data_IF_557331450571
#
_entry.id   IF_557331450571
#
_cell.length_a   1.000
_cell.length_b   1.000
_cell.length_c   1.000
_cell.angle_alpha   90.00
_cell.angle_beta   90.00
_cell.angle_gamma   90.00
#
_symmetry.space_group_name_H-M   'P 1'
#
loop_
_entity.id
_entity.type
_entity.pdbx_description
1 polymer ?
#
# COMPACT_ATOMS: atom_id res chain seq x y z
N UNK A 1 47.54 -68.45 -12.83
CA UNK A 1 47.70 -66.96 -12.18
C UNK A 1 47.03 -66.17 -12.61
N UNK A 2 46.83 -65.40 -11.49
CA UNK A 2 45.91 -63.65 -12.14
C UNK A 2 44.52 -64.19 -12.52
N UNK A 3 43.40 -64.24 -11.46
CA UNK A 3 41.80 -63.82 -11.49
C UNK A 3 41.70 -62.25 -12.17
N UNK A 4 40.80 -62.58 -12.69
CA UNK A 4 39.91 -61.14 -12.94
C UNK A 4 39.04 -60.88 -11.75
N UNK A 5 39.00 -59.74 -10.90
CA UNK A 5 38.68 -59.40 -9.34
C UNK A 5 37.05 -57.91 -9.74
N UNK A 6 35.48 -58.39 -9.86
CA UNK A 6 35.01 -57.88 -9.87
C UNK A 6 35.29 -56.69 -9.01
N UNK A 7 34.75 -55.36 -8.83
CA UNK A 7 35.09 -54.50 -7.76
C UNK A 7 33.40 -54.14 -7.84
N UNK A 8 32.48 -54.38 -6.28
CA UNK A 8 31.69 -54.15 -5.66
C UNK A 8 31.51 -52.49 -5.79
N UNK A 9 29.91 -52.23 -5.14
CA UNK A 9 29.92 -50.44 -5.39
C UNK A 9 29.66 -49.99 -3.88
N UNK A 10 30.82 -49.04 -4.08
CA UNK A 10 30.35 -48.38 -2.65
C UNK A 10 29.43 -46.95 -2.36
N UNK A 11 28.92 -47.46 -1.56
CA UNK A 11 27.52 -46.20 -0.88
C UNK A 11 27.89 -45.14 -0.71
N UNK A 12 28.17 -43.98 -1.44
CA UNK A 12 28.49 -42.82 -1.18
C UNK A 12 27.27 -42.09 -0.55
N UNK A 13 26.98 -42.52 0.56
CA UNK A 13 25.84 -41.77 1.18
C UNK A 13 26.28 -39.91 1.48
N UNK A 14 25.80 -39.36 0.70
CA UNK A 14 25.62 -37.41 0.62
C UNK A 14 24.49 -37.40 1.63
N UNK A 15 24.85 -37.35 2.61
CA UNK A 15 23.88 -36.25 3.34
C UNK A 15 23.59 -34.81 3.41
N UNK A 16 23.06 -34.54 2.76
CA UNK A 16 22.87 -33.12 2.47
C UNK A 16 21.85 -32.62 3.33
N UNK A 17 22.29 -31.91 4.36
CA UNK A 17 21.27 -31.70 4.91
C UNK A 17 20.00 -30.74 4.99
N UNK A 18 18.95 -31.05 5.08
CA UNK A 18 17.88 -30.35 4.42
C UNK A 18 17.15 -28.88 5.31
N UNK A 19 18.30 -27.96 4.48
CA UNK A 19 17.77 -26.41 5.27
C UNK A 19 16.48 -26.30 5.18
N UNK A 20 15.67 -26.55 5.34
CA UNK A 20 14.33 -26.15 5.78
C UNK A 20 14.67 -24.83 6.75
N UNK A 21 15.59 -23.69 5.89
CA UNK A 21 15.18 -22.42 6.53
C UNK A 21 14.15 -21.59 6.58
N UNK A 22 13.54 -21.73 7.82
CA UNK A 22 12.91 -21.41 8.42
C UNK A 22 13.02 -19.68 7.98
N UNK A 23 11.87 -19.18 7.56
CA UNK A 23 12.20 -17.93 7.21
C UNK A 23 11.91 -16.44 8.02
N UNK A 24 13.04 -16.41 9.01
CA UNK A 24 13.11 -15.68 9.68
C UNK A 24 12.08 -13.98 9.22
N UNK A 25 10.79 -14.26 10.29
CA UNK A 25 10.02 -12.61 9.89
C UNK A 25 11.19 -11.44 10.43
N UNK A 26 10.57 -10.64 8.92
CA UNK A 26 11.83 -9.65 9.04
C UNK A 26 11.22 -8.60 9.78
N UNK A 27 10.35 -8.20 10.25
CA UNK A 27 9.57 -7.72 11.57
C UNK A 27 9.63 -8.42 12.54
N UNK A 28 10.62 -7.02 14.08
CA UNK A 28 10.14 -7.95 15.77
C UNK A 28 8.94 -8.40 15.41
N UNK A 29 9.12 -9.60 16.47
CA UNK A 29 7.93 -10.06 16.30
C UNK A 29 6.49 -9.55 16.79
N UNK A 30 5.56 -9.90 15.84
CA UNK A 30 4.39 -9.53 16.02
C UNK A 30 3.81 -7.95 15.65
N UNK A 31 4.98 -7.05 14.71
CA UNK A 31 5.13 -6.14 14.42
C UNK A 31 4.14 -5.69 13.09
N UNK A 32 3.25 -4.76 12.78
CA UNK A 32 2.81 -4.48 11.78
C UNK A 32 3.19 -3.08 11.18
N UNK A 33 2.93 -2.68 9.78
CA UNK A 33 3.71 -1.15 9.14
C UNK A 33 2.45 -0.96 8.75
N UNK A 34 1.92 -0.19 9.25
CA UNK A 34 1.05 0.89 8.63
C UNK A 34 1.19 1.93 8.10
N UNK A 35 0.96 1.90 6.31
CA UNK A 35 1.53 2.78 5.12
C UNK A 35 0.16 3.71 5.17
N UNK A 36 -0.02 4.82 6.38
CA UNK A 36 -1.14 5.66 6.08
C UNK A 36 -0.77 6.69 4.66
N UNK A 37 -1.85 6.82 3.53
CA UNK A 37 -1.42 7.15 2.28
C UNK A 37 -2.39 8.85 2.46
N UNK A 38 -1.46 9.10 2.05
CA UNK A 38 -2.05 10.44 1.59
C UNK A 38 -1.89 10.31 0.27
N UNK A 39 -3.51 11.03 -0.40
CA UNK A 39 -3.53 10.45 -1.91
C UNK A 39 -2.36 11.61 -2.74
N UNK A 40 -2.38 11.01 -4.03
CA UNK A 40 -1.50 11.92 -4.94
C UNK A 40 -0.16 12.46 -4.28
N UNK A 41 0.67 11.32 -3.34
CA UNK A 41 2.21 11.37 -2.82
C UNK A 41 2.88 10.26 -3.37
N UNK A 42 2.46 9.96 -4.77
CA UNK A 42 3.59 8.37 -4.63
C UNK A 42 3.09 7.01 -4.57
N UNK A 43 2.31 7.14 -3.22
CA UNK A 43 1.82 5.96 -2.65
C UNK A 43 1.73 4.71 -3.33
N UNK A 44 1.12 4.62 -4.51
CA UNK A 44 1.04 3.28 -5.19
C UNK A 44 2.22 2.87 -5.79
N UNK A 45 3.28 3.92 -6.49
CA UNK A 45 4.53 3.03 -6.25
C UNK A 45 5.06 2.57 -5.17
N UNK A 46 4.90 2.89 -4.16
CA UNK A 46 5.58 2.78 -2.76
C UNK A 46 4.52 1.46 -2.59
N UNK A 47 3.52 0.73 -2.98
CA UNK A 47 2.95 -0.45 -2.38
C UNK A 47 3.04 -1.15 -3.31
N UNK A 48 3.57 -1.35 -4.86
CA UNK A 48 3.98 -2.00 -5.77
C UNK A 48 5.39 -2.39 -5.52
N UNK A 49 6.33 -1.33 -4.68
CA UNK A 49 7.58 -2.00 -4.28
C UNK A 49 7.73 -2.78 -2.87
N UNK A 50 6.93 -2.72 -2.41
CA UNK A 50 6.08 -3.79 -1.00
C UNK A 50 5.80 -4.30 -1.68
N UNK A 51 4.78 -4.72 -2.61
CA UNK A 51 4.08 -6.03 -3.35
C UNK A 51 5.63 -7.15 -4.09
N UNK A 52 5.94 -6.21 -4.75
CA UNK A 52 7.40 -6.84 -5.28
C UNK A 52 8.19 -7.55 -4.36
N UNK A 53 8.58 -6.82 -2.90
CA UNK A 53 9.74 -7.46 -2.88
C UNK A 53 9.26 -8.53 -1.38
N UNK A 54 7.09 -8.49 -1.67
CA UNK A 54 6.86 -9.83 -0.68
C UNK A 54 7.23 -10.95 -1.54
N UNK A 55 7.48 -11.10 -2.85
CA UNK A 55 8.05 -12.61 -3.36
C UNK A 55 8.83 -13.23 -2.78
N UNK A 56 10.08 -12.68 -1.77
CA UNK A 56 10.90 -12.65 -1.46
C UNK A 56 11.09 -12.83 0.56
N UNK A 57 10.27 -12.38 1.10
CA UNK A 57 10.22 -11.67 2.56
C UNK A 57 8.47 -12.32 2.95
N UNK A 58 7.97 -13.42 2.44
CA UNK A 58 6.79 -13.75 3.09
C UNK A 58 5.95 -13.04 4.13
N UNK A 59 5.49 -11.31 3.68
CA UNK A 59 5.05 -10.67 4.13
C UNK A 59 3.55 -10.97 3.87
N UNK A 60 2.80 -10.82 5.04
CA UNK A 60 0.90 -10.40 4.58
C UNK A 60 0.94 -9.10 4.51
N UNK A 61 0.38 -9.08 3.20
CA UNK A 61 -0.09 -7.38 2.84
C UNK A 61 -1.36 -7.24 3.23
N UNK A 62 -2.06 -6.21 3.14
CA UNK A 62 -3.67 -5.65 2.91
C UNK A 62 -3.66 -4.79 2.60
N UNK A 63 -4.73 -3.87 1.74
CA UNK A 63 -5.02 -3.16 1.05
C UNK A 63 -6.61 -2.69 1.43
N UNK A 64 -7.08 -1.57 2.55
CA UNK A 64 -8.07 -0.70 2.44
C UNK A 64 -8.62 0.40 1.56
N UNK A 65 -7.70 0.99 0.52
CA UNK A 65 -8.03 1.94 -0.29
C UNK A 65 -9.39 1.83 -0.97
N UNK A 66 -9.98 0.55 -1.31
CA UNK A 66 -10.76 0.37 -2.47
C UNK A 66 -12.62 0.62 -1.94
N UNK A 67 -12.69 1.04 -0.78
CA UNK A 67 -13.65 1.05 -0.12
C UNK A 67 -14.50 1.79 -0.41
N UNK A 68 -14.78 2.35 -1.73
CA UNK A 68 -15.69 3.28 -2.00
C UNK A 68 -17.03 3.56 -1.89
N UNK A 69 -17.53 2.64 -0.88
CA UNK A 69 -18.94 2.46 0.00
C UNK A 69 -19.13 1.90 1.00
N UNK A 70 -17.81 2.32 1.68
CA UNK A 70 -17.55 2.22 3.65
C UNK A 70 -17.56 3.52 4.34
N UNK A 71 -18.43 3.23 5.17
CA UNK A 71 -17.97 4.53 6.66
C UNK A 71 -17.13 5.20 6.91
N UNK A 72 -16.91 5.37 7.37
CA UNK A 72 -15.97 5.64 8.52
C UNK A 72 -15.54 4.76 9.79
N UNK A 73 -16.80 4.35 10.23
CA UNK A 73 -16.93 4.00 11.23
C UNK A 73 -16.44 1.88 10.88
N UNK A 74 -16.83 1.95 9.63
CA UNK A 74 -16.82 0.57 9.10
C UNK A 74 -15.15 0.30 8.41
N UNK A 75 -14.43 1.56 7.96
CA UNK A 75 -12.97 1.60 7.73
C UNK A 75 -12.31 1.11 8.56
N UNK A 76 -12.80 1.73 10.26
CA UNK A 76 -11.84 1.76 11.48
C UNK A 76 -11.77 0.51 11.82
N UNK A 77 -13.62 -0.15 11.67
CA UNK A 77 -13.78 -1.72 12.64
C UNK A 77 -12.99 -2.75 11.49
N UNK A 78 -12.88 -2.17 10.56
CA UNK A 78 -12.07 -3.35 9.43
C UNK A 78 -10.57 -2.99 9.42
N UNK A 79 -9.85 -2.00 9.85
CA UNK A 79 -8.46 -1.71 9.97
C UNK A 79 -8.10 -2.26 11.52
N UNK A 80 -8.27 -1.87 12.33
CA UNK A 80 -8.98 -2.61 13.89
C UNK A 80 -8.62 -4.11 13.47
N UNK A 81 -9.44 -4.72 12.90
CA UNK A 81 -9.64 -6.81 13.06
C UNK A 81 -7.93 -6.46 11.95
N UNK A 82 -8.09 -6.12 11.02
CA UNK A 82 -6.44 -6.55 10.32
C UNK A 82 -5.63 -6.61 11.30
N UNK A 83 -5.30 -5.48 11.82
CA UNK A 83 -4.11 -4.68 12.44
C UNK A 83 -3.84 -6.03 14.14
N UNK A 84 -5.01 -6.28 14.83
CA UNK A 84 -4.92 -8.00 15.94
C UNK A 84 -4.84 -8.86 15.00
N UNK A 85 -4.94 -9.02 13.82
CA UNK A 85 -4.32 -10.61 13.43
C UNK A 85 -3.11 -10.90 13.15
N UNK A 86 -2.67 -12.17 13.10
CA UNK A 86 -1.62 -12.56 14.03
C UNK A 86 -0.81 -12.57 12.80
N UNK A 87 -1.22 -12.60 11.28
CA UNK A 87 -0.37 -12.69 10.73
C UNK A 87 -0.28 -11.63 9.93
N UNK A 88 -0.28 -10.42 10.15
CA UNK A 88 -0.06 -8.58 9.26
C UNK A 88 1.08 -8.07 9.43
N UNK A 89 1.65 -8.43 8.36
CA UNK A 89 3.08 -7.44 8.41
C UNK A 89 2.94 -6.28 7.65
N UNK A 90 1.78 -6.16 6.45
CA UNK A 90 2.04 -4.14 6.10
C UNK A 90 0.46 -4.23 5.72
N UNK A 91 -0.18 -2.72 6.09
CA UNK A 91 -1.36 -2.22 5.78
C UNK A 91 -1.23 -1.24 5.27
N UNK A 92 -1.82 -1.11 3.60
CA UNK A 92 -1.71 -0.04 2.70
C UNK A 92 -3.87 0.72 3.26
N UNK A 93 -3.57 1.76 3.89
CA UNK A 93 -4.92 2.08 3.77
C UNK A 93 -5.12 3.94 3.76
N UNK A 94 -6.11 4.79 3.39
CA UNK A 94 -6.06 5.77 3.72
C UNK A 94 -7.24 6.28 5.12
N UNK A 95 -6.80 6.81 5.81
CA UNK A 95 -7.31 7.16 7.13
C UNK A 95 -6.98 8.55 7.57
N UNK A 96 -7.42 8.92 8.86
CA UNK A 96 -7.19 10.18 9.46
C UNK A 96 -6.01 9.36 10.54
N UNK A 97 -5.44 10.28 10.95
CA UNK A 97 -4.32 9.02 11.68
C UNK A 97 -5.27 9.13 12.87
N UNK A 98 -4.98 7.26 13.54
CA UNK A 98 -5.68 7.18 15.00
C UNK A 98 -4.37 6.64 15.22
N UNK A 99 -4.60 6.52 16.63
CA UNK A 99 -3.52 5.98 17.79
C UNK A 99 -4.00 4.20 18.13
N UNK A 100 -3.45 3.61 17.03
CA UNK A 100 -3.97 1.48 17.77
C UNK A 100 -2.91 1.88 18.61
N UNK A 101 -3.51 1.34 20.30
CA UNK A 101 -2.51 0.99 21.45
C UNK A 101 -2.72 0.20 22.06
N UNK A 102 -4.05 -0.60 21.43
CA UNK A 102 -4.33 -2.05 22.10
C UNK A 102 -3.44 -3.39 21.92
N UNK A 103 -3.34 -4.20 22.95
CA UNK A 103 -3.02 -5.40 23.23
C UNK A 103 -1.39 -5.06 22.86
N UNK A 104 -0.88 -6.21 22.66
CA UNK A 104 0.76 -6.69 22.40
C UNK A 104 1.46 -6.41 20.95
N UNK A 105 0.60 -5.61 20.23
CA UNK A 105 1.14 -5.46 18.77
C UNK A 105 1.30 -4.05 18.82
N UNK A 106 2.33 -3.49 18.57
CA UNK A 106 2.59 -1.55 18.16
C UNK A 106 2.85 -1.63 16.60
N UNK A 107 1.71 -0.81 15.98
CA UNK A 107 2.33 -0.55 14.78
C UNK A 107 2.90 0.30 14.36
N UNK A 108 3.63 0.21 13.49
CA UNK A 108 4.65 1.47 12.55
C UNK A 108 3.99 2.05 11.74
N UNK A 109 3.82 3.21 11.91
CA UNK A 109 2.96 4.18 11.07
C UNK A 109 4.33 4.92 9.68
N UNK A 110 4.11 4.24 8.99
CA UNK A 110 4.70 5.16 7.76
C UNK A 110 3.72 6.38 7.13
N UNK A 111 4.52 7.26 6.23
CA UNK A 111 3.44 8.07 5.48
C UNK A 111 4.64 8.45 4.14
N UNK A 112 4.12 9.01 3.22
CA UNK A 112 4.90 9.91 2.26
C UNK A 112 4.15 10.72 1.83
N UNK A 113 4.86 12.62 2.09
CA UNK A 113 3.99 13.29 1.78
C UNK A 113 4.48 14.43 0.21
N UNK A 114 3.67 14.93 0.02
CA UNK A 114 4.18 15.61 -0.95
C UNK A 114 4.01 17.02 -0.57
N UNK A 115 4.74 18.41 -1.82
CA UNK A 115 4.31 19.69 -1.46
C UNK A 115 2.98 19.84 -1.75
N UNK A 116 2.46 20.43 -1.21
CA UNK A 116 0.54 20.87 -0.83
C UNK A 116 0.48 21.53 -2.23
N UNK A 117 0.91 22.04 -3.23
CA UNK A 117 0.67 22.61 -4.40
C UNK A 117 0.51 21.71 -5.50
N UNK A 118 2.18 21.03 -5.22
CA UNK A 118 1.84 19.85 -6.44
C UNK A 118 1.02 18.97 -6.09
N UNK A 119 1.00 18.76 -4.97
CA UNK A 119 -0.15 17.52 -4.83
C UNK A 119 -1.86 17.92 -5.48
N UNK A 120 -1.98 19.19 -4.64
CA UNK A 120 -3.55 19.76 -5.35
C UNK A 120 -3.13 20.21 -6.81
N UNK A 121 -2.31 20.04 -7.46
CA UNK A 121 -2.64 20.02 -8.81
C UNK A 121 -2.63 18.75 -9.59
N UNK A 122 -1.72 17.49 -8.79
CA UNK A 122 -1.55 16.28 -9.36
C UNK A 122 -3.25 16.02 -9.00
N UNK A 123 -4.12 16.15 -7.93
CA UNK A 123 -5.42 16.14 -7.55
C UNK A 123 -5.97 16.82 -8.81
N UNK A 124 -5.98 18.02 -9.09
CA UNK A 124 -6.75 18.75 -10.11
C UNK A 124 -6.99 17.93 -11.78
N UNK A 125 -5.78 17.75 -11.84
CA UNK A 125 -5.47 16.66 -12.92
C UNK A 125 -6.18 15.59 -12.81
N UNK A 126 -5.79 14.77 -11.69
CA UNK A 126 -6.55 13.23 -11.94
C UNK A 126 -8.09 13.27 -11.83
N UNK A 127 -8.78 14.37 -10.93
CA UNK A 127 -10.04 14.12 -11.13
C UNK A 127 -11.08 14.70 -12.65
N UNK A 128 -9.88 15.32 -13.16
CA UNK A 128 -10.09 15.41 -14.94
C UNK A 128 -9.72 14.53 -15.84
N UNK A 129 -8.66 14.15 -15.51
CA UNK A 129 -8.12 12.99 -16.58
C UNK A 129 -8.09 11.41 -16.19
N UNK A 130 -8.20 11.43 -15.18
CA UNK A 130 -7.92 10.23 -14.55
C UNK A 130 -6.52 9.73 -13.83
N UNK A 131 -6.22 8.15 -14.05
CA UNK A 131 -4.61 8.09 -14.82
C UNK A 131 -4.72 6.28 -15.11
N UNK A 132 -3.92 6.02 -15.61
CA UNK A 132 -3.76 4.74 -16.63
C UNK A 132 -3.78 3.28 -15.66
N UNK A 133 -3.87 3.31 -14.63
CA UNK A 133 -4.03 2.08 -13.66
C UNK A 133 -5.13 1.99 -12.93
N UNK A 134 -5.48 3.02 -12.81
CA UNK A 134 -7.24 3.28 -12.09
C UNK A 134 -8.25 2.43 -12.53
N UNK A 135 -7.95 3.91 -13.42
CA UNK A 135 -9.30 3.31 -15.50
C UNK A 135 -8.51 2.15 -15.96
N UNK A 136 -8.24 0.68 -15.17
CA UNK A 136 -8.27 -0.70 -15.77
C UNK A 136 -8.95 -1.67 -14.89
N UNK A 137 -9.68 -0.74 -13.48
CA UNK A 137 -10.50 -1.45 -12.71
C UNK A 137 -11.87 -0.75 -12.95
N UNK A 138 -12.83 -2.07 -13.20
CA UNK A 138 -14.57 -1.77 -13.23
C UNK A 138 -14.65 -0.42 -12.05
N UNK A 139 -14.42 -0.54 -10.94
CA UNK A 139 -14.28 0.54 -9.95
C UNK A 139 -13.86 1.98 -10.55
N UNK A 140 -13.07 1.96 -11.39
CA UNK A 140 -12.21 3.03 -11.57
C UNK A 140 -12.76 3.63 -12.90
N UNK A 141 -13.60 2.87 -13.56
CA UNK A 141 -14.18 3.00 -15.23
C UNK A 141 -15.26 3.60 -14.53
N UNK A 142 -15.90 3.25 -13.36
CA UNK A 142 -17.53 4.11 -13.41
C UNK A 142 -16.78 5.35 -12.21
N UNK A 143 -15.85 5.39 -11.88
CA UNK A 143 -15.40 6.87 -11.04
C UNK A 143 -15.11 7.67 -12.33
N UNK A 144 -14.34 7.25 -13.33
CA UNK A 144 -13.85 8.43 -14.74
C UNK A 144 -15.44 8.36 -15.33
N UNK A 145 -16.19 7.32 -15.82
CA UNK A 145 -17.28 8.18 -16.42
C UNK A 145 -17.89 8.83 -15.37
N UNK A 146 -18.04 9.28 -14.32
CA UNK A 146 -18.36 9.82 -13.48
C UNK A 146 -17.68 11.50 -13.62
N UNK A 147 -16.75 11.33 -13.34
CA UNK A 147 -15.63 12.53 -13.48
C UNK A 147 -15.98 12.87 -15.07
N UNK A 148 -15.95 12.32 -15.62
CA UNK A 148 -16.02 13.06 -17.43
C UNK A 148 -17.77 13.69 -17.47
N UNK A 149 -18.34 13.51 -16.43
CA UNK A 149 -20.28 13.92 -16.62
C UNK A 149 -19.68 15.32 -15.77
N UNK A 150 -18.84 15.43 -14.87
CA UNK A 150 -18.84 16.51 -13.81
C UNK A 150 -17.63 17.69 -14.56
N UNK A 151 -17.02 17.30 -15.72
CA UNK A 151 -15.38 17.85 -15.54
C UNK A 151 -16.27 18.61 -16.84
N UNK A 152 -16.98 19.72 -16.53
CA UNK A 152 -17.43 20.96 -17.72
C UNK A 152 -16.29 22.33 -18.62
N UNK A 153 -15.11 21.44 -17.97
CA UNK A 153 -13.86 22.61 -18.12
C UNK A 153 -12.60 22.09 -18.50
N UNK A 154 -12.26 22.81 -19.62
CA UNK A 154 -10.19 22.07 -20.38
C UNK A 154 -9.47 23.16 -19.66
N UNK A 155 -10.02 24.05 -18.95
CA UNK A 155 -9.08 24.97 -17.95
C UNK A 155 -8.24 24.35 -17.30
N UNK A 156 -6.65 25.17 -17.38
CA UNK A 156 -5.41 24.49 -16.61
C UNK A 156 -5.71 24.55 -14.72
N UNK A 157 -4.97 24.06 -14.66
CA UNK A 157 -4.49 24.47 -13.05
C UNK A 157 -4.62 25.83 -12.51
N UNK A 158 -3.51 26.41 -13.38
CA UNK A 158 -3.38 27.73 -13.35
C UNK A 158 -4.39 28.89 -13.80
N UNK A 159 -4.92 28.98 -14.41
CA UNK A 159 -6.47 29.41 -14.86
C UNK A 159 -7.24 29.06 -13.64
N UNK A 160 -7.48 28.04 -13.49
CA UNK A 160 -8.37 28.00 -12.30
C UNK A 160 -7.85 28.92 -11.16
N UNK A 161 -6.79 28.80 -10.68
CA UNK A 161 -6.42 29.42 -9.76
C UNK A 161 -6.48 31.07 -9.67
N UNK A 162 -5.81 31.09 -10.45
CA UNK A 162 -6.39 32.61 -11.22
C UNK A 162 -7.81 33.43 -11.42
N UNK A 163 -8.52 32.61 -11.35
CA UNK A 163 -10.13 32.90 -11.85
C UNK A 163 -10.42 32.73 -10.49
N UNK A 164 -10.50 31.83 -9.82
CA UNK A 164 -11.22 31.29 -8.43
C UNK A 164 -10.49 31.09 -7.57
N UNK A 165 -9.33 31.66 -7.54
CA UNK A 165 -8.59 31.38 -6.06
C UNK A 165 -8.37 29.84 -5.38
N UNK A 166 -7.25 29.68 -4.72
CA UNK A 166 -7.47 27.94 -4.12
C UNK A 166 -7.79 28.11 -2.63
N UNK A 167 -9.34 27.12 -2.86
CA UNK A 167 -9.91 26.85 -1.21
C UNK A 167 -9.04 27.04 -0.31
N UNK A 168 -9.40 27.23 0.95
CA UNK A 168 -8.43 27.13 1.98
C UNK A 168 -9.02 25.80 2.30
N UNK A 169 -9.90 24.77 2.32
CA UNK A 169 -9.72 23.74 2.68
C UNK A 169 -8.94 22.64 1.54
N UNK A 170 -8.46 22.69 0.43
CA UNK A 170 -7.38 22.28 -0.42
C UNK A 170 -6.44 22.21 0.49
N UNK A 171 -5.66 23.76 0.63
CA UNK A 171 -4.32 23.52 0.93
C UNK A 171 -4.06 22.75 2.34
N UNK A 172 -4.90 23.14 3.71
CA UNK A 172 -4.74 22.13 4.68
C UNK A 172 -5.25 20.70 4.93
N UNK A 173 -5.36 20.17 4.23
CA UNK A 173 -6.06 18.48 3.97
C UNK A 173 -4.83 17.65 4.26
N UNK A 174 -3.21 17.87 3.68
CA UNK A 174 -2.36 17.80 4.22
C UNK A 174 -2.19 17.53 5.90
N UNK A 175 -2.28 18.81 6.60
CA UNK A 175 -2.25 18.59 7.73
C UNK A 175 -3.48 17.83 8.36
N UNK A 176 -4.82 17.68 8.24
CA UNK A 176 -6.09 17.29 8.75
C UNK A 176 -5.73 15.90 8.48
N UNK A 177 -5.03 15.15 7.90
CA UNK A 177 -4.52 13.93 7.57
C UNK A 177 -3.93 13.41 8.94
N UNK A 178 -2.64 14.17 9.71
CA UNK A 178 -1.99 13.71 10.22
C UNK A 178 -2.55 14.06 11.51
N UNK A 179 -3.28 14.96 11.93
CA UNK A 179 -4.24 15.89 13.42
C UNK A 179 -5.09 14.98 13.21
N UNK A 180 -5.31 13.99 13.54
CA UNK A 180 -5.94 12.89 13.87
C UNK A 180 -6.86 13.65 15.18
#
# INVERSE_FOLDING_TARGET
MHMLTSIQKADLGTNVPDETKESKSFLPDKSVVIFNVLPKSGSRTLYELVAKMNQTKNITIRNTMDGFNQTHAEKLQEIRRLIYSHDLGFLYTHMKFELFVKGNKKPKYISIVRDPIDRLASLYYFVRYGDDVADQSEAGQHFRERMEQMNHSSESFNEYVMSRGLSRHSSTATVRHFVG
#
